data_IF_100325042908
#
_entry.id   IF_100325042908
#
_cell.length_a   1.000
_cell.length_b   1.000
_cell.length_c   1.000
_cell.angle_alpha   90.00
_cell.angle_beta   90.00
_cell.angle_gamma   90.00
#
_symmetry.space_group_name_H-M   'P 1'
#
loop_
_entity.id
_entity.type
_entity.pdbx_description
1 polymer ?
#
# COMPACT_ATOMS: atom_id res chain seq x y z
N UNK A 1 -5.91 9.56 19.39
CA UNK A 1 -7.33 9.39 19.78
C UNK A 1 -8.08 9.02 20.64
N UNK A 2 -7.67 7.72 20.86
CA UNK A 2 -8.17 6.77 22.09
C UNK A 2 -7.80 7.98 23.41
N UNK A 3 -6.97 8.37 23.71
CA UNK A 3 -6.54 9.45 24.64
C UNK A 3 -7.84 11.08 24.62
N UNK A 4 -8.24 11.43 23.95
CA UNK A 4 -9.19 12.09 23.53
C UNK A 4 -10.57 11.94 22.99
N UNK A 5 -10.93 10.60 23.86
CA UNK A 5 -11.89 10.00 23.75
C UNK A 5 -12.69 9.83 22.45
N UNK A 6 -11.84 9.99 21.62
CA UNK A 6 -12.31 9.29 19.65
C UNK A 6 -12.19 7.99 19.58
N UNK A 7 -12.46 6.72 18.69
CA UNK A 7 -12.22 5.74 18.46
C UNK A 7 -12.66 5.74 17.08
N UNK A 8 -11.49 5.53 16.55
CA UNK A 8 -10.99 5.45 14.70
C UNK A 8 -11.05 4.16 14.85
N UNK A 9 -11.92 3.15 13.60
CA UNK A 9 -11.59 2.03 12.98
C UNK A 9 -10.35 2.39 12.05
N UNK A 10 -10.08 0.86 12.35
CA UNK A 10 -8.31 0.05 12.16
C UNK A 10 -8.48 0.48 10.25
N UNK A 11 -7.40 1.58 9.36
CA UNK A 11 -7.69 1.47 8.09
C UNK A 11 -6.65 0.89 7.44
N UNK A 12 -5.56 0.68 8.17
CA UNK A 12 -4.33 -0.41 7.48
C UNK A 12 -3.92 -1.54 8.17
N UNK A 13 -3.63 -2.46 7.93
CA UNK A 13 -3.52 -3.95 8.56
C UNK A 13 -2.66 -4.77 8.16
N UNK A 14 -1.35 -4.23 8.06
CA UNK A 14 0.38 -4.91 7.48
C UNK A 14 -0.30 -4.81 5.92
N UNK A 15 -0.45 -4.27 5.19
CA UNK A 15 -1.10 -4.50 3.85
C UNK A 15 0.31 -4.81 2.82
N UNK A 16 1.68 -4.55 3.10
CA UNK A 16 2.36 -5.28 2.52
C UNK A 16 3.30 -6.49 3.06
N UNK A 17 2.30 -7.35 3.29
CA UNK A 17 3.27 -8.71 4.04
C UNK A 17 1.34 -9.13 2.75
N UNK A 18 1.02 -8.89 2.12
CA UNK A 18 -0.56 -9.57 1.08
C UNK A 18 0.24 -10.58 0.32
N UNK A 19 -0.33 -11.17 -0.04
CA UNK A 19 0.24 -12.38 -1.13
C UNK A 19 -0.91 -12.41 -2.44
N UNK A 20 -1.96 -11.77 -2.94
CA UNK A 20 -2.50 -11.17 -3.57
C UNK A 20 -2.92 -9.60 -3.75
N UNK A 21 -2.90 -9.28 -4.98
CA UNK A 21 -4.00 -7.51 -4.71
C UNK A 21 -5.28 -7.68 -4.05
N UNK A 22 -5.99 -8.36 -4.17
CA UNK A 22 -7.31 -8.87 -3.34
C UNK A 22 -7.27 -9.15 -2.02
N UNK A 23 -5.86 -9.52 -1.22
CA UNK A 23 -5.46 -9.22 -0.11
C UNK A 23 -5.20 -7.80 0.77
N UNK A 24 -3.96 -7.24 -0.62
CA UNK A 24 -3.63 -5.66 -0.42
C UNK A 24 -4.79 -4.91 -0.07
N UNK A 25 -5.73 -5.09 -0.75
CA UNK A 25 -6.74 -4.16 -0.60
C UNK A 25 -7.67 -4.50 0.76
N UNK A 26 -8.04 -5.42 1.01
CA UNK A 26 -8.39 -5.64 2.16
C UNK A 26 -7.75 -5.41 3.69
N UNK A 27 -6.23 -4.90 3.38
CA UNK A 27 -5.75 -4.77 4.52
C UNK A 27 -4.97 -2.75 3.93
N UNK A 28 -5.31 -2.13 3.12
CA UNK A 28 -5.19 -0.77 2.65
C UNK A 28 -6.40 -0.23 2.66
N UNK A 29 -6.14 1.14 3.28
CA UNK A 29 -7.79 2.00 3.00
C UNK A 29 -8.72 1.14 3.41
N UNK A 30 -9.14 0.58 4.59
CA UNK A 30 -9.88 -0.45 4.47
C UNK A 30 -11.37 0.59 5.19
N UNK A 31 -11.60 1.86 5.24
CA UNK A 31 -12.21 2.27 5.26
C UNK A 31 -12.92 3.09 3.90
N UNK A 32 -11.98 3.29 2.94
CA UNK A 32 -12.48 3.35 1.79
C UNK A 32 -12.98 2.26 1.10
N UNK A 33 -12.82 1.66 1.15
CA UNK A 33 -13.24 0.38 0.39
C UNK A 33 -14.25 -0.57 0.96
N UNK A 34 -14.51 -0.41 2.50
CA UNK A 34 -15.78 -0.82 2.73
C UNK A 34 -16.65 0.32 2.56
N UNK A 35 -16.81 1.68 2.11
CA UNK A 35 -17.62 2.61 1.75
C UNK A 35 -18.06 2.33 0.66
N UNK A 36 -17.21 1.61 -0.58
CA UNK A 36 -17.33 1.35 -2.37
C UNK A 36 -18.27 0.37 -2.03
N UNK A 37 -17.96 -0.55 -1.03
CA UNK A 37 -18.96 -2.08 -0.82
C UNK A 37 -19.92 -1.49 -0.53
N UNK A 38 -20.24 -0.99 0.71
CA UNK A 38 -21.22 -0.97 0.60
C UNK A 38 -22.58 -0.38 0.43
N UNK A 39 -21.93 1.11 -0.19
CA UNK A 39 -23.15 2.08 -1.31
C UNK A 39 -22.84 1.95 -2.79
N UNK A 40 -21.82 1.25 -3.44
CA UNK A 40 -21.49 0.65 -4.82
C UNK A 40 -21.92 -0.15 -5.30
N UNK A 41 -21.30 -1.41 -4.70
CA UNK A 41 -20.77 -2.34 -5.18
C UNK A 41 -22.23 -3.38 -4.97
N UNK A 42 -22.25 -3.24 -3.48
CA UNK A 42 -23.52 -4.07 -2.70
C UNK A 42 -25.06 -3.55 -3.71
N UNK A 43 -25.65 -2.31 -4.02
CA UNK A 43 -25.91 -1.73 -4.79
C UNK A 43 -26.41 -2.42 -6.17
N UNK A 44 -25.38 -2.41 -6.88
CA UNK A 44 -24.93 -3.01 -8.26
C UNK A 44 -25.45 -4.32 -8.37
N UNK A 45 -25.23 -4.79 -7.27
CA UNK A 45 -25.65 -6.88 -6.92
C UNK A 45 -24.62 -7.30 -6.90
N UNK A 46 -22.98 -6.69 -6.09
CA UNK A 46 -22.19 -7.21 -5.89
C UNK A 46 -21.84 -8.71 -6.47
N UNK A 47 -21.38 -9.60 -6.35
CA UNK A 47 -20.72 -10.81 -6.45
C UNK A 47 -21.80 -11.55 -7.02
N UNK A 48 -23.09 -11.33 -6.86
CA UNK A 48 -24.91 -12.71 -6.56
C UNK A 48 -25.25 -12.39 -8.23
N UNK A 49 -24.23 -12.00 -8.88
CA UNK A 49 -25.47 -11.70 -10.27
C UNK A 49 -24.29 -12.35 -11.47
N UNK A 50 -24.28 -12.56 -12.74
CA UNK A 50 -23.61 -12.88 -13.52
C UNK A 50 -22.27 -12.61 -13.97
N UNK A 51 -21.50 -13.41 -14.58
CA UNK A 51 -20.48 -12.87 -14.92
C UNK A 51 -19.80 -11.45 -15.42
N UNK A 52 -20.48 -11.73 -16.08
CA UNK A 52 -20.94 -10.26 -16.91
C UNK A 52 -20.53 -8.95 -16.21
N UNK A 53 -22.12 -8.91 -15.88
CA UNK A 53 -22.50 -7.60 -14.76
C UNK A 53 -21.65 -7.55 -13.26
N UNK A 54 -20.68 -8.97 -13.08
CA UNK A 54 -19.91 -9.03 -11.53
C UNK A 54 -18.43 -8.10 -12.64
N UNK A 55 -18.13 -8.48 -13.70
CA UNK A 55 -16.71 -7.65 -14.03
C UNK A 55 -17.33 -6.22 -14.28
N UNK A 56 -18.66 -5.82 -14.61
CA UNK A 56 -18.93 -4.70 -14.95
C UNK A 56 -18.73 -3.64 -13.37
N UNK A 57 -19.61 -4.43 -12.45
CA UNK A 57 -19.78 -3.79 -11.25
C UNK A 57 -17.94 -3.28 -10.29
N UNK A 58 -17.39 -4.13 -10.44
CA UNK A 58 -15.53 -4.30 -9.88
C UNK A 58 -14.73 -2.99 -10.98
N UNK A 59 -15.42 -2.92 -12.45
CA UNK A 59 -14.87 -1.68 -13.21
C UNK A 59 -15.16 -0.41 -12.46
N UNK A 60 -16.87 0.25 -12.54
CA UNK A 60 -17.29 0.70 -11.77
C UNK A 60 -16.46 1.50 -10.97
N UNK A 61 -16.77 0.39 -9.31
CA UNK A 61 -16.11 0.38 -8.40
C UNK A 61 -14.56 1.35 -8.58
N UNK A 62 -13.83 0.82 -9.49
CA UNK A 62 -12.35 0.83 -9.60
C UNK A 62 -11.99 2.36 -10.54
N UNK A 63 -13.36 2.39 -11.32
CA UNK A 63 -13.46 3.82 -12.18
C UNK A 63 -13.63 4.43 -10.79
N UNK A 64 -14.59 4.55 -10.11
CA UNK A 64 -14.98 5.86 -8.80
C UNK A 64 -14.08 5.92 -8.03
N UNK A 65 -13.49 4.98 -7.91
CA UNK A 65 -12.43 4.99 -6.90
C UNK A 65 -11.24 6.11 -6.83
N UNK A 66 -10.38 5.25 -8.75
CA UNK A 66 -10.14 6.61 -9.02
C UNK A 66 -10.68 8.22 -9.19
N UNK A 67 -11.47 8.13 -9.69
CA UNK A 67 -12.15 9.72 -9.99
C UNK A 67 -12.05 10.34 -8.64
N UNK A 68 -12.14 10.05 -7.49
CA UNK A 68 -12.71 9.98 -5.99
C UNK A 68 -10.82 10.52 -5.71
N UNK A 69 -10.20 9.79 -5.97
CA UNK A 69 -8.48 10.43 -5.53
C UNK A 69 -8.24 11.91 -6.23
N UNK A 70 -9.07 12.34 -7.48
CA UNK A 70 -9.27 13.16 -8.32
C UNK A 70 -9.22 12.96 -9.94
N UNK A 71 -9.53 14.56 -10.46
CA UNK A 71 -9.77 14.38 -11.98
C UNK A 71 -8.88 14.16 -13.16
N UNK A 72 -7.71 13.93 -12.65
CA UNK A 72 -6.46 13.26 -13.62
C UNK A 72 -6.55 12.46 -14.31
N UNK A 73 -6.05 12.24 -15.37
CA UNK A 73 -5.90 10.59 -15.84
C UNK A 73 -5.19 9.45 -15.17
N UNK A 74 -3.79 10.11 -14.55
CA UNK A 74 -3.25 9.42 -14.15
C UNK A 74 -4.13 8.57 -12.87
N UNK A 75 -5.01 9.13 -12.43
CA UNK A 75 -5.92 8.56 -11.14
C UNK A 75 -6.62 7.15 -11.93
N UNK A 76 -7.47 7.99 -12.53
CA UNK A 76 -8.62 7.15 -13.46
C UNK A 76 -7.67 5.34 -14.28
N UNK A 77 -6.19 5.78 -14.95
CA UNK A 77 -5.92 4.88 -15.44
C UNK A 77 -5.09 3.84 -14.11
N UNK A 78 -5.03 4.23 -12.64
CA UNK A 78 -4.48 3.75 -11.49
C UNK A 78 -5.87 2.80 -10.82
N UNK A 79 -7.17 3.45 -10.82
CA UNK A 79 -8.09 2.60 -10.75
C UNK A 79 -8.94 1.50 -11.58
N UNK A 80 -8.70 1.63 -13.07
CA UNK A 80 -8.85 1.06 -13.54
C UNK A 80 -7.78 -0.19 -13.99
N UNK A 81 -6.72 0.04 -13.51
CA UNK A 81 -5.41 -1.56 -13.41
C UNK A 81 -6.03 -1.50 -12.16
N UNK A 82 -6.42 -1.33 -11.01
CA UNK A 82 -6.40 -2.29 -10.14
C UNK A 82 -8.02 -3.21 -10.09
N UNK A 83 -9.09 -2.13 -10.79
CA UNK A 83 -10.06 -2.94 -11.80
C UNK A 83 -9.49 -4.46 -12.40
N UNK A 84 -9.27 -4.04 -13.41
CA UNK A 84 -8.52 -5.41 -14.10
C UNK A 84 -7.96 -6.19 -13.54
N UNK A 85 -6.83 -5.78 -12.44
CA UNK A 85 -5.87 -6.92 -11.96
C UNK A 85 -6.76 -7.90 -11.37
N UNK A 86 -7.92 -6.91 -9.96
CA UNK A 86 -8.79 -7.64 -9.38
C UNK A 86 -9.49 -9.38 -10.48
N UNK A 87 -9.76 -8.33 -11.42
CA UNK A 87 -10.84 -9.22 -11.96
C UNK A 87 -9.93 -10.66 -12.81
N UNK A 88 -8.84 -10.06 -13.39
CA UNK A 88 -8.04 -11.09 -13.86
C UNK A 88 -7.35 -12.41 -12.67
N UNK A 89 -7.24 -12.31 -11.27
CA UNK A 89 -6.77 -12.60 -10.00
C UNK A 89 -7.94 -13.65 -9.83
N UNK A 90 -9.09 -13.07 -9.53
CA UNK A 90 -10.20 -13.83 -9.37
C UNK A 90 -11.00 -14.70 -10.50
N UNK A 91 -10.39 -14.38 -11.97
CA UNK A 91 -11.09 -15.63 -12.85
C UNK A 91 -10.33 -16.03 -13.55
N UNK A 92 -8.93 -15.77 -13.47
CA UNK A 92 -7.84 -16.50 -14.21
C UNK A 92 -6.98 -16.79 -13.51
N UNK A 93 -6.07 -16.09 -12.22
CA UNK A 93 -5.37 -16.36 -11.45
C UNK A 93 -5.34 -17.34 -10.48
N UNK A 94 -6.73 -17.22 -9.58
CA UNK A 94 -6.82 -17.33 -8.46
C UNK A 94 -5.75 -19.16 -8.24
N UNK A 95 -6.73 -19.91 -8.91
CA UNK A 95 -6.02 -21.34 -9.33
C UNK A 95 -4.75 -21.70 -9.51
N UNK A 96 -4.01 -20.85 -9.82
CA UNK A 96 -2.26 -20.88 -10.16
C UNK A 96 -2.07 -20.21 -8.87
N UNK A 97 -2.21 -18.82 -8.81
CA UNK A 97 -1.61 -18.23 -7.18
C UNK A 97 -1.80 -18.67 -6.32
N UNK A 98 -2.95 -19.79 -5.88
CA UNK A 98 -2.89 -20.84 -4.79
C UNK A 98 -1.92 -21.88 -4.67
N UNK A 99 -1.36 -22.30 -6.08
CA UNK A 99 0.03 -23.46 -5.90
C UNK A 99 1.05 -22.96 -5.50
N UNK A 100 1.69 -21.59 -5.88
CA UNK A 100 2.65 -20.97 -5.94
C UNK A 100 3.01 -20.86 -4.71
N UNK A 101 4.47 -20.93 -4.41
CA UNK A 101 5.03 -20.51 -2.79
C UNK A 101 4.99 -19.38 -2.44
N UNK A 102 4.92 -18.87 -1.30
CA UNK A 102 3.99 -17.74 -0.30
C UNK A 102 4.90 -16.53 -1.15
N UNK A 103 6.87 -16.63 -0.91
CA UNK A 103 7.65 -15.78 -1.26
C UNK A 103 6.81 -14.92 -2.89
N UNK A 104 6.71 -16.27 -3.75
CA UNK A 104 6.47 -15.67 -5.09
C UNK A 104 5.28 -14.99 -5.23
N UNK A 105 4.22 -15.27 -4.42
CA UNK A 105 2.87 -14.47 -4.26
C UNK A 105 2.99 -13.26 -3.81
N UNK A 106 3.88 -13.15 -2.69
CA UNK A 106 4.45 -11.67 -2.18
C UNK A 106 5.20 -11.01 -3.23
N UNK A 107 6.15 -11.45 -3.87
CA UNK A 107 6.81 -10.63 -4.75
C UNK A 107 5.90 -9.93 -5.81
N UNK A 108 5.21 -11.09 -6.52
CA UNK A 108 4.26 -10.69 -7.25
C UNK A 108 3.33 -9.70 -6.69
N UNK A 109 2.77 -9.76 -5.63
CA UNK A 109 1.71 -8.76 -4.94
C UNK A 109 2.38 -7.36 -4.96
N UNK A 110 3.41 -7.40 -4.48
CA UNK A 110 4.33 -6.00 -3.82
C UNK A 110 4.59 -5.55 -5.61
N UNK A 111 5.11 -6.33 -6.26
CA UNK A 111 5.55 -5.64 -8.16
C UNK A 111 4.11 -5.19 -8.51
N UNK A 112 3.29 -5.54 -8.54
CA UNK A 112 1.98 -4.85 -8.59
C UNK A 112 1.79 -3.38 -7.79
N UNK A 113 1.70 -3.66 -6.42
CA UNK A 113 1.50 -2.36 -6.38
C UNK A 113 2.19 -1.25 -6.05
N UNK A 114 3.86 -1.15 -6.78
CA UNK A 114 4.75 -0.73 -6.92
C UNK A 114 4.08 -0.12 -8.45
N UNK A 115 3.95 -1.16 -9.05
CA UNK A 115 3.13 -0.26 -10.26
C UNK A 115 2.37 0.65 -10.21
N UNK A 116 1.82 0.49 -9.39
CA UNK A 116 0.18 1.12 -8.99
C UNK A 116 0.36 2.50 -8.63
N UNK A 117 1.58 2.31 -7.55
CA UNK A 117 2.03 3.71 -7.20
C UNK A 117 2.63 4.71 -8.22
N UNK A 118 3.27 3.83 -8.95
CA UNK A 118 4.01 5.00 -10.16
C UNK A 118 3.04 5.18 -11.06
N UNK A 119 1.79 4.94 -11.47
CA UNK A 119 0.69 5.59 -11.88
C UNK A 119 0.01 6.52 -11.16
N UNK A 120 -0.37 6.13 -10.21
CA UNK A 120 -0.94 7.40 -9.04
C UNK A 120 0.09 8.35 -8.97
N UNK A 121 1.35 7.86 -9.10
CA UNK A 121 2.07 10.15 -8.38
C UNK A 121 3.00 10.66 -9.82
N UNK A 122 2.54 9.80 -10.97
CA UNK A 122 3.39 10.34 -12.29
C UNK A 122 1.82 11.44 -12.67
N UNK A 123 2.17 12.44 -13.03
CA UNK A 123 1.98 13.44 -13.68
C UNK A 123 1.22 13.34 -14.86
N UNK A 124 1.37 12.24 -15.78
CA UNK A 124 1.29 12.05 -17.24
C UNK A 124 1.12 10.51 -16.98
N UNK A 125 0.75 10.17 -17.81
CA UNK A 125 0.92 8.59 -18.28
C UNK A 125 1.98 8.26 -19.67
N UNK A 126 2.51 9.22 -19.85
CA UNK A 126 3.97 9.09 -20.80
C UNK A 126 4.83 9.24 -19.40
N UNK A 127 4.60 9.97 -18.54
CA UNK A 127 5.88 9.76 -17.57
C UNK A 127 5.75 8.64 -16.75
N UNK A 128 4.26 8.27 -16.35
CA UNK A 128 4.18 6.42 -15.78
C UNK A 128 4.98 5.55 -16.74
N UNK A 129 4.53 5.58 -17.82
CA UNK A 129 5.33 4.47 -18.80
C UNK A 129 6.31 4.36 -18.92
N UNK A 130 7.40 5.80 -18.79
CA UNK A 130 8.87 6.54 -19.00
C UNK A 130 9.42 5.68 -17.71
N UNK A 131 8.70 6.24 -16.74
CA UNK A 131 9.49 5.28 -15.45
C UNK A 131 9.25 4.25 -15.38
N UNK A 132 7.84 3.48 -15.54
CA UNK A 132 8.46 2.19 -15.44
C UNK A 132 9.21 1.51 -16.37
N UNK A 133 9.33 2.07 -17.59
CA UNK A 133 10.75 1.43 -18.80
C UNK A 133 12.21 1.95 -17.65
N UNK A 134 12.18 2.74 -17.39
CA UNK A 134 13.21 3.46 -16.75
C UNK A 134 13.57 1.88 -15.30
N UNK A 135 12.30 1.75 -14.62
CA UNK A 135 12.83 0.38 -13.86
C UNK A 135 12.72 -0.50 -13.65
N UNK A 136 12.31 -1.03 -15.05
CA UNK A 136 12.62 -2.07 -16.17
C UNK A 136 14.06 -2.39 -16.84
N UNK A 137 14.93 -1.18 -16.76
CA UNK A 137 16.09 -1.10 -16.83
C UNK A 137 16.28 -0.52 -18.96
N UNK A 138 15.19 0.22 -19.31
CA UNK A 138 14.98 0.90 -20.16
C UNK A 138 16.20 2.38 -20.60
N UNK A 139 17.12 2.34 -21.28
CA UNK A 139 18.50 3.06 -20.92
C UNK A 139 19.16 3.26 -19.36
N UNK A 140 19.56 1.96 -18.91
CA UNK A 140 20.20 1.55 -17.91
C UNK A 140 21.42 1.06 -18.24
N UNK A 141 22.74 1.80 -17.86
CA UNK A 141 24.20 1.60 -18.17
C UNK A 141 24.63 0.79 -17.59
N UNK A 142 23.61 -0.26 -16.21
CA UNK A 142 24.32 -0.57 -15.20
C UNK A 142 23.23 -1.13 -14.38
N UNK A 143 23.33 -2.27 -13.27
CA UNK A 143 22.13 -2.66 -12.32
C UNK A 143 22.18 -1.53 -10.90
N UNK A 144 23.50 -0.44 -10.62
CA UNK A 144 23.53 0.46 -9.96
C UNK A 144 24.38 1.53 -10.43
N UNK A 145 24.02 2.42 -9.88
CA UNK A 145 25.37 3.39 -9.58
C UNK A 145 25.79 3.61 -8.54
N UNK A 146 26.58 4.81 -8.25
CA UNK A 146 27.51 5.36 -7.32
C UNK A 146 26.25 5.94 -6.25
N UNK A 147 25.22 6.61 -7.07
CA UNK A 147 24.40 7.41 -6.24
C UNK A 147 23.46 6.47 -5.78
N UNK A 148 22.95 5.54 -5.93
CA UNK A 148 21.57 4.62 -5.90
C UNK A 148 22.48 3.61 -4.43
N UNK A 149 23.92 3.37 -4.80
CA UNK A 149 24.16 2.87 -3.50
C UNK A 149 24.98 3.76 -2.31
N UNK A 150 24.66 4.93 -2.73
CA UNK A 150 25.01 6.17 -1.66
C UNK A 150 23.70 6.12 -1.08
N UNK A 151 22.30 6.23 -1.60
CA UNK A 151 21.14 6.26 -1.35
C UNK A 151 20.91 5.09 -0.43
N UNK A 152 21.09 4.06 -0.86
CA UNK A 152 20.55 2.71 0.04
C UNK A 152 21.85 2.59 1.21
N UNK A 153 23.21 2.80 1.56
CA UNK A 153 23.45 2.52 2.57
C UNK A 153 23.73 3.92 3.54
N UNK A 154 23.19 4.92 3.49
CA UNK A 154 22.87 6.35 4.07
C UNK A 154 21.61 6.22 5.16
N UNK A 155 20.44 5.38 3.83
CA UNK A 155 19.49 5.04 4.47
C UNK A 155 18.83 4.02 4.73
N UNK A 156 19.83 2.56 5.26
CA UNK A 156 19.48 1.57 5.68
C UNK A 156 19.51 0.96 7.08
N UNK A 157 19.75 2.02 8.04
CA UNK A 157 18.95 1.84 9.38
C UNK A 157 17.01 2.38 9.06
N UNK A 158 17.11 3.08 8.02
CA UNK A 158 15.86 3.54 7.92
C UNK A 158 14.72 2.30 7.20
N UNK A 159 15.74 2.01 6.21
CA UNK A 159 15.24 0.47 5.74
C UNK A 159 14.51 -0.04 6.00
N UNK A 160 15.50 -0.63 7.14
CA UNK A 160 15.14 -1.98 8.28
C UNK A 160 13.99 -1.66 9.18
N UNK A 161 14.14 -0.29 9.83
CA UNK A 161 13.03 0.06 10.66
C UNK A 161 11.37 -0.49 9.79
N UNK A 162 11.70 0.62 8.40
CA UNK A 162 10.50 0.06 7.69
C UNK A 162 9.79 -1.03 7.27
N UNK A 163 10.86 -1.90 7.25
CA UNK A 163 10.43 -3.53 6.86
C UNK A 163 10.17 -3.78 8.00
N UNK A 164 10.66 -4.16 9.58
CA UNK A 164 10.23 -4.77 10.15
C UNK A 164 8.78 -3.46 10.81
N UNK A 165 8.47 -1.98 10.76
CA UNK A 165 6.96 -1.54 11.17
C UNK A 165 6.05 -1.97 10.29
N UNK A 166 6.36 -2.31 8.68
CA UNK A 166 5.49 -2.86 7.91
C UNK A 166 4.98 -4.45 8.30
N UNK A 167 5.55 -4.88 8.94
CA UNK A 167 5.09 -6.53 9.39
C UNK A 167 4.65 -6.17 11.05
N UNK A 168 3.72 -7.52 10.94
CA UNK A 168 3.05 -8.06 12.72
C UNK A 168 3.93 -8.20 13.50
N UNK A 169 5.13 -8.20 13.44
CA UNK A 169 6.40 -8.82 14.44
C UNK A 169 6.53 -8.21 15.47
N UNK A 170 6.34 -6.76 15.32
CA UNK A 170 6.29 -5.76 16.28
C UNK A 170 5.17 -6.07 17.63
N UNK A 171 4.19 -6.22 16.75
CA UNK A 171 2.50 -6.27 17.45
C UNK A 171 3.07 -7.48 18.16
N UNK A 172 2.85 -8.59 17.62
CA UNK A 172 3.04 -10.04 17.90
C UNK A 172 4.08 -10.26 19.13
N UNK A 173 5.24 -9.03 18.91
CA UNK A 173 6.58 -9.57 20.53
C UNK A 173 5.62 -8.69 21.54
N UNK A 174 5.45 -7.35 21.28
CA UNK A 174 4.79 -6.55 22.25
C UNK A 174 3.44 -7.49 22.62
N UNK A 175 2.58 -7.99 22.54
CA UNK A 175 1.51 -8.50 23.11
C UNK A 175 1.86 -9.79 24.08
N UNK A 176 2.98 -10.58 23.63
CA UNK A 176 3.46 -11.07 23.89
C UNK A 176 4.24 -11.06 25.36
N UNK A 177 5.30 -9.73 24.92
CA UNK A 177 5.28 -9.64 26.39
C UNK A 177 4.61 -8.53 27.38
N UNK A 178 3.84 -7.77 27.04
CA UNK A 178 2.36 -7.92 27.82
C UNK A 178 2.40 -9.14 29.10
N UNK A 179 1.58 -10.35 28.13
CA UNK A 179 1.07 -11.55 28.54
C UNK A 179 2.08 -11.78 29.93
N UNK A 180 3.43 -11.60 30.02
CA UNK A 180 4.39 -12.00 30.52
C UNK A 180 4.71 -11.30 31.56
N UNK A 181 4.06 -10.42 31.49
CA UNK A 181 4.27 -9.34 32.52
C UNK A 181 5.98 -8.54 32.93
N UNK A 182 6.85 -9.12 32.41
CA UNK A 182 8.08 -9.37 32.25
C UNK A 182 8.90 -7.85 32.40
N UNK A 183 8.19 -6.74 31.57
CA UNK A 183 8.60 -5.26 31.57
C UNK A 183 7.66 -4.20 31.94
N UNK A 184 8.11 -3.23 32.44
CA UNK A 184 7.52 -1.69 32.57
C UNK A 184 7.07 -1.48 30.91
N UNK A 185 6.43 -2.00 30.23
CA UNK A 185 5.61 -1.75 28.96
C UNK A 185 5.23 -0.26 28.77
N UNK A 186 4.84 0.53 30.08
CA UNK A 186 4.31 1.92 29.77
C UNK A 186 6.06 2.73 29.54
N UNK A 187 7.27 2.36 30.06
CA UNK A 187 8.35 3.35 30.13
C UNK A 187 8.86 2.99 29.16
N UNK A 188 8.81 1.30 28.35
CA UNK A 188 9.51 1.04 27.18
C UNK A 188 8.60 1.77 25.98
N UNK A 189 7.43 1.72 26.21
CA UNK A 189 6.54 2.16 24.93
C UNK A 189 6.65 3.98 25.06
N UNK A 190 6.77 4.69 26.13
CA UNK A 190 7.08 5.89 26.20
C UNK A 190 8.45 6.33 25.00
N UNK A 191 9.70 5.42 25.60
CA UNK A 191 10.95 5.53 24.97
C UNK A 191 10.82 5.64 23.71
N UNK A 192 10.25 4.24 23.23
CA UNK A 192 10.19 4.08 21.65
C UNK A 192 9.17 5.21 20.92
N UNK A 193 7.97 5.33 21.63
CA UNK A 193 7.58 7.04 21.07
C UNK A 193 7.88 8.44 20.69
N UNK A 194 8.81 8.48 22.04
CA UNK A 194 9.99 9.67 22.05
C UNK A 194 11.35 10.11 20.72
N UNK A 195 11.38 8.56 20.69
CA UNK A 195 12.66 8.09 19.51
C UNK A 195 11.65 8.77 18.46
N UNK A 196 10.93 7.50 17.99
CA UNK A 196 10.34 8.19 17.02
C UNK A 196 10.00 9.08 16.27
N UNK A 197 9.41 10.01 17.76
CA UNK A 197 8.88 11.22 17.26
C UNK A 197 9.90 12.15 16.82
N UNK A 198 11.00 12.06 18.03
CA UNK A 198 12.38 12.92 17.62
C UNK A 198 13.11 12.44 15.98
N UNK A 199 13.01 11.42 15.64
CA UNK A 199 13.38 10.60 14.67
C UNK A 199 12.46 11.70 13.56
N UNK A 200 11.00 11.60 13.22
CA UNK A 200 10.20 12.16 12.52
C UNK A 200 10.35 13.45 12.53
N UNK A 201 10.87 14.25 13.57
CA UNK A 201 10.91 15.96 13.95
C UNK A 201 12.58 16.09 13.06
N UNK A 202 13.25 15.24 12.98
CA UNK A 202 14.65 15.40 12.39
C UNK A 202 14.68 15.26 10.70
N UNK A 203 13.91 14.33 10.08
CA UNK A 203 13.54 13.69 9.19
C UNK A 203 12.39 15.17 8.20
N UNK A 204 11.36 15.71 9.08
CA UNK A 204 10.65 17.11 8.50
C UNK A 204 11.13 18.15 8.81
N UNK A 205 12.66 18.21 9.34
CA UNK A 205 13.27 19.24 9.33
C UNK A 205 14.27 19.26 8.44
N UNK A 206 15.20 18.24 8.16
CA UNK A 206 15.64 18.33 6.62
C UNK A 206 15.33 18.09 5.75
N UNK A 207 14.30 17.74 5.22
CA UNK A 207 13.37 17.91 3.79
C UNK A 207 12.43 18.59 3.62
N UNK A 208 12.91 19.37 2.55
CA UNK A 208 12.89 20.88 1.88
C UNK A 208 11.29 20.60 1.00
N UNK A 209 11.00 19.01 0.84
CA UNK A 209 9.79 18.43 0.17
C UNK A 209 8.51 18.44 1.03
N UNK A 210 7.10 19.30 0.69
CA UNK A 210 6.43 19.33 1.13
C UNK A 210 5.46 17.56 1.54
N UNK A 211 5.55 17.32 2.49
CA UNK A 211 5.21 15.79 2.57
C UNK A 211 3.37 15.63 2.28
N UNK A 212 2.51 16.64 2.26
CA UNK A 212 1.43 16.73 1.87
C UNK A 212 0.77 16.04 0.23
N UNK A 213 1.60 15.06 0.09
CA UNK A 213 0.52 15.03 -1.46
C UNK A 213 -0.65 15.25 -2.12
N UNK A 214 -1.56 15.21 -0.95
CA UNK A 214 -3.09 15.74 -1.10
C UNK A 214 -2.96 16.95 -1.70
N UNK A 215 -1.69 17.96 -1.17
CA UNK A 215 -2.33 19.48 -1.67
C UNK A 215 -1.94 20.00 -2.85
N UNK A 216 -2.08 19.20 -3.90
CA UNK A 216 -1.40 19.22 -5.60
C UNK A 216 -2.75 19.38 -6.17
N UNK A 217 -3.76 20.35 -5.87
CA UNK A 217 -4.88 20.38 -6.52
C UNK A 217 -4.34 21.87 -6.87
#
# INVERSE_FOLDING_TARGET
GTILGFTFPENFRYPFISKSISEFWRRWHISLSSWFRDYVYIPLGGNRVSKSRHIFNLMVVWFLTGLWHGAAWNFVAWGLYYGIILIIEKYILSPVLDKLPSVVRHIYSIVLVVIGWVLFFSPSLGGAARYLGMMFGAGAHGVADRESLYLLTTNLVLWIILIIGSTPLTDVRYQHMLRQKKWNTTLLNGIVYAVLFILCIAYLVTETYNPFLYFRF
#
